data_IF_323985393720
#
_entry.id   IF_323985393720
#
_cell.length_a   1.000
_cell.length_b   1.000
_cell.length_c   1.000
_cell.angle_alpha   90.00
_cell.angle_beta   90.00
_cell.angle_gamma   90.00
#
_symmetry.space_group_name_H-M   'P 1'
#
loop_
_entity.id
_entity.type
_entity.pdbx_description
1 polymer ?
#
# COMPACT_ATOMS: atom_id res chain seq x y z
N UNK A 1 3.19 16.38 -9.58
CA UNK A 1 3.64 15.71 -8.64
C UNK A 1 5.11 15.83 -8.80
N UNK A 2 5.61 16.41 -7.61
CA UNK A 2 7.76 15.75 -7.79
C UNK A 2 7.92 14.83 -7.39
N UNK A 3 8.45 14.11 -7.82
CA UNK A 3 9.34 12.71 -7.60
C UNK A 3 10.16 12.98 -6.26
N UNK A 4 10.34 12.67 -4.75
CA UNK A 4 11.40 13.03 -4.26
C UNK A 4 11.89 11.58 -3.77
N UNK A 5 13.14 11.75 -4.69
CA UNK A 5 14.46 10.87 -4.75
C UNK A 5 15.00 10.02 -3.57
N UNK A 6 14.48 10.93 -2.05
CA UNK A 6 14.70 9.87 -1.26
C UNK A 6 13.89 9.01 -0.45
N UNK A 7 12.47 9.07 -1.06
CA UNK A 7 11.58 8.03 -0.26
C UNK A 7 12.22 6.74 -0.63
N UNK A 8 12.11 6.32 0.15
CA UNK A 8 12.61 3.91 0.17
C UNK A 8 11.03 3.61 0.47
N UNK A 9 10.59 2.73 -0.78
CA UNK A 9 9.87 1.91 -0.98
C UNK A 9 9.53 1.15 0.53
N UNK A 10 11.36 0.70 1.09
CA UNK A 10 10.66 -0.46 2.33
C UNK A 10 10.15 0.89 3.48
N UNK A 11 10.28 1.67 3.39
CA UNK A 11 9.82 2.69 4.17
C UNK A 11 7.99 2.66 4.75
N UNK A 12 7.63 2.17 3.92
CA UNK A 12 6.24 2.36 3.39
C UNK A 12 5.42 0.92 3.99
N UNK A 13 4.27 1.00 4.40
CA UNK A 13 3.42 -0.29 4.84
C UNK A 13 1.79 0.23 4.28
N UNK A 14 1.62 -0.67 3.40
CA UNK A 14 0.22 -0.74 2.71
C UNK A 14 -0.42 -1.85 3.50
N UNK A 15 -1.77 -1.41 4.10
CA UNK A 15 -2.99 -2.12 4.72
C UNK A 15 -4.30 -2.07 3.64
N UNK A 16 -4.41 -3.37 3.75
CA UNK A 16 -5.22 -3.55 2.74
C UNK A 16 -6.41 -4.59 3.08
N UNK A 17 -7.56 -4.49 3.26
CA UNK A 17 -8.82 -5.54 2.99
C UNK A 17 -8.59 -7.05 2.37
N UNK A 18 -8.14 -7.70 2.56
CA UNK A 18 -8.31 -9.40 2.62
C UNK A 18 -9.48 -10.45 2.92
N UNK A 19 -10.41 -11.09 2.02
CA UNK A 19 -11.25 -11.56 2.82
C UNK A 19 -12.09 -10.96 3.85
N UNK A 20 -11.80 -10.14 4.32
CA UNK A 20 -12.56 -9.34 5.27
C UNK A 20 -11.56 -8.92 6.74
N UNK A 21 -10.68 -9.49 6.43
CA UNK A 21 -9.31 -9.12 7.40
C UNK A 21 -8.26 -7.84 6.46
N UNK A 22 -7.96 -7.00 7.92
CA UNK A 22 -6.77 -6.21 7.68
C UNK A 22 -5.59 -7.21 7.54
N UNK A 23 -5.03 -6.55 6.41
CA UNK A 23 -3.47 -7.39 6.41
C UNK A 23 -2.37 -5.94 5.89
N UNK A 24 -1.26 -6.52 6.58
CA UNK A 24 -0.30 -5.37 6.38
C UNK A 24 0.71 -5.74 5.39
N UNK A 25 1.59 -5.35 4.64
CA UNK A 25 2.65 -5.25 3.55
C UNK A 25 3.20 -4.26 3.51
N UNK A 26 4.33 -4.81 2.99
CA UNK A 26 6.35 -3.48 2.86
C UNK A 26 5.45 -3.10 1.32
N UNK A 27 5.77 -2.09 1.19
CA UNK A 27 5.39 -1.34 -0.67
C UNK A 27 6.70 -1.89 -1.35
N UNK A 28 7.47 -2.28 -0.83
CA UNK A 28 9.15 -2.93 -1.30
C UNK A 28 8.42 -4.37 -1.67
N UNK A 29 7.28 -4.87 -1.64
CA UNK A 29 7.04 -6.67 -1.84
C UNK A 29 6.21 -6.49 -2.85
N UNK A 30 5.59 -5.49 -3.28
CA UNK A 30 4.23 -5.18 -4.33
C UNK A 30 4.85 -4.80 -5.69
N UNK A 31 4.26 -5.03 -6.56
CA UNK A 31 4.49 -4.79 -8.15
C UNK A 31 3.20 -4.00 -8.27
N UNK A 32 2.84 -2.45 -8.98
CA UNK A 32 1.82 -2.03 -9.20
C UNK A 32 1.63 -2.70 -10.77
N UNK A 33 0.37 -2.85 -11.02
CA UNK A 33 -0.59 -3.25 -12.23
C UNK A 33 -1.66 -2.86 -12.54
N UNK A 34 -1.54 -2.06 -13.35
CA UNK A 34 -2.69 -1.19 -13.50
C UNK A 34 -3.56 -0.87 -12.42
N UNK A 35 -5.01 -1.22 -12.15
CA UNK A 35 -6.43 -1.13 -10.80
C UNK A 35 -5.58 -1.98 -9.94
N UNK A 36 -4.50 -2.49 -10.16
CA UNK A 36 -4.24 -4.03 -8.96
C UNK A 36 -2.80 -3.85 -8.70
N UNK A 37 -2.60 -4.21 -7.45
CA UNK A 37 -1.33 -4.51 -6.94
C UNK A 37 -1.23 -6.12 -6.67
N UNK A 38 -0.03 -6.50 -6.93
CA UNK A 38 0.46 -8.29 -7.53
C UNK A 38 1.40 -8.35 -5.88
N UNK A 39 0.85 -9.31 -5.14
CA UNK A 39 1.73 -9.85 -3.97
C UNK A 39 2.23 -11.35 -4.33
N UNK A 40 3.50 -11.74 -4.56
CA UNK A 40 3.48 -13.12 -5.00
C UNK A 40 2.72 -13.89 -6.50
N UNK A 41 1.88 -14.27 -6.37
CA UNK A 41 0.57 -14.70 -7.58
C UNK A 41 -0.54 -14.40 -7.21
N UNK A 42 -0.66 -13.39 -6.44
CA UNK A 42 -1.94 -12.95 -5.51
C UNK A 42 -2.14 -11.28 -6.92
N UNK A 43 -3.22 -10.89 -6.82
CA UNK A 43 -3.85 -10.11 -7.18
C UNK A 43 -4.81 -9.40 -6.56
N UNK A 44 -4.46 -7.89 -5.94
CA UNK A 44 -4.97 -7.27 -5.15
C UNK A 44 -5.82 -6.03 -5.93
N UNK A 45 -6.67 -5.59 -5.90
CA UNK A 45 -7.49 -4.32 -6.22
C UNK A 45 -7.12 -3.29 -5.44
N UNK A 46 -6.74 -2.17 -5.99
CA UNK A 46 -6.16 -1.20 -5.29
C UNK A 46 -7.10 -0.36 -4.32
N UNK A 47 -8.20 -0.22 -4.61
CA UNK A 47 -9.97 -0.33 -3.86
C UNK A 47 -10.13 -0.70 -2.17
N UNK A 48 -9.48 -2.33 -2.27
CA UNK A 48 -8.82 -2.46 -1.04
C UNK A 48 -7.81 -1.90 -0.07
N UNK A 49 -7.24 -0.74 -0.64
CA UNK A 49 -6.29 -0.23 0.43
C UNK A 49 -6.75 0.42 1.21
N UNK A 50 -6.67 0.48 2.92
CA UNK A 50 -7.49 1.27 3.59
C UNK A 50 -6.82 2.62 4.23
N UNK A 51 -5.33 1.71 4.43
CA UNK A 51 -4.09 3.03 5.40
C UNK A 51 -2.71 2.76 4.46
N UNK A 52 -1.81 3.81 4.55
CA UNK A 52 -1.03 3.91 4.09
C UNK A 52 0.38 4.55 5.34
N UNK A 53 1.55 3.83 5.86
CA UNK A 53 1.93 4.51 6.61
C UNK A 53 3.48 4.66 6.41
N UNK A 54 4.07 5.43 6.57
CA UNK A 54 5.09 5.65 6.04
C UNK A 54 6.54 5.99 7.97
N UNK A 55 7.25 5.27 7.94
CA UNK A 55 8.04 5.04 9.17
C UNK A 55 7.21 4.91 10.55
N UNK A 56 5.86 3.92 10.43
CA UNK A 56 4.92 3.98 11.24
C UNK A 56 3.93 4.71 11.34
N UNK A 57 4.51 6.56 10.70
CA UNK A 57 3.16 7.20 10.75
C UNK A 57 2.13 7.33 9.80
N UNK A 58 0.58 7.45 9.93
CA UNK A 58 0.02 7.20 8.71
C UNK A 58 0.26 8.59 8.02
N UNK A 59 0.25 8.30 6.54
CA UNK A 59 0.30 9.38 5.60
C UNK A 59 -0.83 9.35 4.67
N UNK A 60 -1.74 7.87 4.71
CA UNK A 60 -2.97 8.30 4.11
C UNK A 60 -3.57 7.31 5.02
N UNK A 61 -5.12 7.90 4.80
CA UNK A 61 -5.81 6.95 5.60
C UNK A 61 -7.18 7.20 4.14
N UNK A 62 -8.16 5.92 4.08
CA UNK A 62 -9.43 5.97 3.49
C UNK A 62 -10.50 6.73 4.01
N UNK A 63 -10.37 6.77 5.65
CA UNK A 63 -11.54 7.45 5.80
C UNK A 63 -11.30 9.11 6.32
N UNK A 64 -10.08 9.41 5.96
CA UNK A 64 -10.07 11.16 5.79
C UNK A 64 -10.17 11.30 4.15
N UNK A 65 -10.71 10.83 3.34
CA UNK A 65 -11.07 11.34 2.26
C UNK A 65 -12.35 11.19 1.62
#
# INVERSE_FOLDING_TARGET
>A
MRWDPRLNPGDFSIHYLDLGKLKEINFSEIELQGDFFRIGESLVPMHRIRKISWKGRVVWDKRSV
#
